data_IF_171104895014
#
_entry.id   IF_171104895014
#
_cell.length_a   1.000
_cell.length_b   1.000
_cell.length_c   1.000
_cell.angle_alpha   90.00
_cell.angle_beta   90.00
_cell.angle_gamma   90.00
#
_symmetry.space_group_name_H-M   'P 1'
#
loop_
_entity.id
_entity.type
_entity.pdbx_description
1 polymer ?
#
# COMPACT_ATOMS: atom_id res chain seq x y z
N UNK A 1 -6.25 -18.08 17.63
CA UNK A 1 -7.09 -17.39 17.20
C UNK A 1 -6.41 -16.61 15.82
N UNK A 2 -7.71 -16.79 14.37
CA UNK A 2 -7.30 -16.48 13.43
C UNK A 2 -7.41 -14.91 13.15
N UNK A 3 -6.59 -13.78 12.62
CA UNK A 3 -6.62 -12.54 12.24
C UNK A 3 -7.68 -12.81 10.76
N UNK A 4 -8.84 -12.41 10.48
CA UNK A 4 -8.71 -12.31 9.58
C UNK A 4 -8.78 -11.34 8.76
N UNK A 5 -7.81 -11.51 7.46
CA UNK A 5 -7.21 -10.41 6.79
C UNK A 5 -8.37 -10.17 5.16
N UNK A 6 -9.43 -10.87 4.96
CA UNK A 6 -10.41 -10.58 4.00
C UNK A 6 -11.21 -9.72 4.79
N UNK A 7 -11.15 -9.49 6.07
CA UNK A 7 -12.38 -8.55 6.42
C UNK A 7 -12.22 -7.31 6.25
N UNK A 8 -13.10 -6.29 5.85
CA UNK A 8 -12.14 -4.53 5.23
C UNK A 8 -12.55 -4.27 6.85
N UNK A 9 -11.46 -3.71 6.83
CA UNK A 9 -10.59 -2.58 8.09
C UNK A 9 -11.19 -1.07 7.26
N UNK A 10 -11.99 -0.11 7.87
CA UNK A 10 -11.94 1.53 7.53
C UNK A 10 -10.61 1.84 8.55
N UNK A 11 -10.06 2.84 7.75
CA UNK A 11 -9.30 3.73 8.51
C UNK A 11 -8.69 4.81 8.35
N UNK A 12 -8.32 5.65 8.74
CA UNK A 12 -8.66 7.27 8.46
C UNK A 12 -6.43 7.16 7.41
N UNK A 13 -6.82 8.18 6.79
CA UNK A 13 -5.49 8.65 6.06
C UNK A 13 -5.10 9.55 7.35
N UNK A 14 -3.90 9.00 8.05
CA UNK A 14 -3.16 9.83 8.73
C UNK A 14 -2.18 10.94 8.29
N UNK A 15 -1.42 10.87 7.28
CA UNK A 15 -0.67 12.00 6.32
C UNK A 15 -0.61 11.80 4.67
N UNK A 16 -0.42 12.76 4.13
CA UNK A 16 -0.44 12.39 2.98
C UNK A 16 1.06 13.01 2.17
N UNK A 17 1.70 12.71 1.41
CA UNK A 17 3.24 12.96 1.24
C UNK A 17 3.15 12.94 -0.16
N UNK A 18 3.75 14.44 -0.91
CA UNK A 18 3.52 14.49 -2.23
C UNK A 18 5.12 13.78 -2.49
N UNK A 19 5.36 13.20 -3.47
CA UNK A 19 6.59 12.13 -3.92
C UNK A 19 6.59 12.73 -5.27
N UNK A 20 5.95 13.31 -6.15
CA UNK A 20 5.77 14.01 -7.18
C UNK A 20 4.31 14.62 -7.94
N UNK A 21 4.37 15.10 -8.93
CA UNK A 21 2.59 15.92 -9.13
C UNK A 21 1.77 14.54 -9.25
N UNK A 22 2.43 13.56 -10.32
CA UNK A 22 1.44 12.44 -10.17
C UNK A 22 1.36 11.49 -8.73
N UNK A 23 2.50 11.07 -8.11
CA UNK A 23 2.85 10.04 -6.98
C UNK A 23 2.46 10.44 -5.87
N UNK A 24 2.26 10.19 -4.94
CA UNK A 24 1.64 10.39 -3.31
C UNK A 24 1.53 9.08 -2.84
N UNK A 25 2.22 9.61 -1.62
CA UNK A 25 1.80 8.07 -0.18
C UNK A 25 1.17 8.91 0.73
N UNK A 26 -0.13 7.91 0.91
CA UNK A 26 -1.07 7.71 2.01
C UNK A 26 -0.39 7.25 3.45
N UNK A 27 -0.37 7.44 4.33
CA UNK A 27 -0.39 6.82 5.64
C UNK A 27 -1.02 6.76 6.51
N UNK A 28 -1.21 5.18 7.20
CA UNK A 28 -2.52 4.96 7.83
C UNK A 28 -1.84 3.98 9.33
N UNK A 29 -2.82 4.20 9.99
CA UNK A 29 -2.71 2.78 10.96
C UNK A 29 -3.71 1.91 10.66
N UNK A 30 -2.74 0.87 11.07
CA UNK A 30 -3.20 -0.68 10.13
C UNK A 30 -2.84 -1.75 11.01
N UNK A 31 -2.63 -2.12 12.14
CA UNK A 31 -1.77 -3.46 12.71
C UNK A 31 -1.57 -4.31 11.38
N UNK A 32 -2.72 -5.13 10.91
CA UNK A 32 -2.47 -6.33 10.04
C UNK A 32 -1.33 -5.87 9.03
N UNK A 33 -2.01 -4.64 8.11
CA UNK A 33 -0.67 -3.91 7.44
C UNK A 33 0.47 -3.87 7.81
N UNK A 34 0.79 -3.48 8.79
CA UNK A 34 1.73 -3.11 9.62
C UNK A 34 2.62 -4.80 9.46
N UNK A 35 2.38 -5.31 9.67
CA UNK A 35 2.58 -6.68 9.82
C UNK A 35 3.43 -7.51 8.22
N UNK A 36 3.23 -6.89 7.68
CA UNK A 36 3.22 -6.99 6.18
C UNK A 36 4.63 -7.03 5.49
N UNK A 37 4.83 -8.44 4.88
CA UNK A 37 6.45 -8.34 4.39
C UNK A 37 6.64 -7.63 2.37
N UNK A 38 8.01 -7.41 2.28
CA UNK A 38 8.38 -7.49 1.34
C UNK A 38 7.34 -7.91 0.10
N UNK A 39 6.87 -7.33 -0.41
CA UNK A 39 5.91 -8.27 -2.09
C UNK A 39 4.81 -8.47 -1.37
N UNK A 40 4.26 -8.15 -0.44
CA UNK A 40 2.82 -8.17 0.16
C UNK A 40 2.02 -6.94 -0.47
N UNK A 41 0.75 -7.24 -0.68
CA UNK A 41 0.14 -5.67 -0.99
C UNK A 41 -1.47 -6.14 -0.22
N UNK A 42 -2.15 -4.99 -0.57
CA UNK A 42 -3.61 -4.48 0.05
C UNK A 42 -4.51 -4.15 -0.72
N UNK A 43 -5.45 -4.80 -0.75
CA UNK A 43 -6.58 -4.61 -1.38
C UNK A 43 -7.32 -3.00 -0.85
N UNK A 44 -7.00 -1.60 -1.87
CA UNK A 44 -7.28 -0.86 -0.82
C UNK A 44 -8.91 -0.01 -1.92
N UNK A 45 -10.17 -0.37 -0.45
CA UNK A 45 -11.09 0.05 -1.18
C UNK A 45 -11.32 2.01 -0.80
N UNK A 46 -11.58 2.05 -1.94
CA UNK A 46 -11.99 3.72 -2.34
C UNK A 46 -13.87 3.72 -1.79
N UNK A 47 -14.46 4.53 -0.90
CA UNK A 47 -15.28 4.37 -1.05
C UNK A 47 -16.18 4.57 -2.38
N UNK A 48 -17.04 4.27 -3.11
CA UNK A 48 -18.44 4.88 -4.22
C UNK A 48 -17.29 4.30 -5.44
N UNK A 49 -16.07 3.96 -5.27
CA UNK A 49 -15.14 4.01 -6.49
C UNK A 49 -15.13 2.71 -6.64
N UNK A 50 -13.93 1.90 -6.08
CA UNK A 50 -13.82 0.70 -6.50
C UNK A 50 -12.76 0.63 -5.35
N UNK A 51 -12.20 -1.06 -5.36
CA UNK A 51 -11.16 -1.43 -4.57
C UNK A 51 -9.84 -2.23 -5.59
N UNK A 52 -9.11 -1.40 -5.35
CA UNK A 52 -7.92 -1.45 -6.18
C UNK A 52 -6.95 -2.19 -5.08
N UNK A 53 -5.57 -2.97 -5.91
CA UNK A 53 -4.06 -3.65 -5.24
C UNK A 53 -3.26 -2.67 -5.12
N UNK A 54 -2.72 -2.14 -3.85
CA UNK A 54 -1.71 -1.89 -4.08
C UNK A 54 -0.47 -2.50 -2.69
N UNK A 55 0.75 -2.15 -3.14
CA UNK A 55 2.21 -2.71 -3.05
C UNK A 55 2.13 -1.77 -1.18
N UNK A 56 2.36 -2.80 -0.79
CA UNK A 56 2.40 -2.03 1.18
C UNK A 56 3.77 -1.76 1.04
N UNK A 57 3.91 -0.52 1.75
CA UNK A 57 4.97 -0.35 2.60
C UNK A 57 5.28 -0.27 4.00
N UNK A 58 6.13 -0.49 5.17
CA UNK A 58 5.89 -0.87 6.34
C UNK A 58 6.43 0.71 6.81
N UNK A 59 5.77 1.58 7.61
CA UNK A 59 6.71 2.88 8.14
C UNK A 59 7.42 1.66 9.44
N UNK A 60 7.96 3.31 9.59
CA UNK A 60 9.13 2.76 11.15
C UNK A 60 8.40 3.42 12.03
N UNK A 61 7.16 3.75 12.22
CA UNK A 61 6.43 4.16 13.18
C UNK A 61 5.20 2.49 13.47
N UNK A 62 5.65 2.18 14.81
CA UNK A 62 4.80 1.18 15.34
C UNK A 62 3.35 0.79 14.75
N UNK A 63 2.95 0.22 14.14
CA UNK A 63 1.42 0.17 13.55
C UNK A 63 0.91 0.69 12.52
N UNK A 64 1.82 1.98 12.08
CA UNK A 64 1.55 2.26 10.59
C UNK A 64 1.87 1.62 9.52
N UNK A 65 1.02 1.69 8.37
CA UNK A 65 1.91 1.28 7.36
C UNK A 65 1.41 2.95 6.09
N UNK A 66 1.79 2.31 5.00
CA UNK A 66 1.95 2.84 3.54
C UNK A 66 1.50 2.60 2.45
N UNK A 67 0.67 3.05 1.52
CA UNK A 67 0.86 3.02 0.23
C UNK A 67 1.30 3.80 -0.58
N UNK A 68 1.82 3.92 -2.20
CA UNK A 68 2.53 4.43 -2.65
C UNK A 68 1.25 5.10 -3.48
N UNK A 69 0.69 5.70 -4.30
CA UNK A 69 0.00 5.95 -5.53
C UNK A 69 0.59 6.64 -6.45
N UNK A 70 0.05 5.58 -8.39
CA UNK A 70 0.66 7.12 -9.28
C UNK A 70 -0.68 6.93 -9.87
N UNK A 71 -1.23 8.24 -10.34
CA UNK A 71 -2.20 8.67 -10.87
C UNK A 71 -1.60 7.83 -12.49
N UNK A 72 -2.81 6.82 -12.82
CA UNK A 72 -2.89 6.16 -13.86
C UNK A 72 -4.25 5.54 -14.65
N UNK A 73 -5.30 5.67 -13.42
CA UNK A 73 -6.43 5.41 -14.12
C UNK A 73 -7.85 5.72 -13.05
N UNK A 74 -8.82 5.83 -13.21
CA UNK A 74 -10.17 5.96 -12.08
C UNK A 74 -10.05 6.11 -10.74
N UNK A 75 -9.71 4.47 -10.85
CA UNK A 75 -9.52 4.33 -9.25
C UNK A 75 -7.89 5.07 -8.45
N UNK A 76 -6.80 4.88 -8.65
CA UNK A 76 -5.79 5.77 -8.49
C UNK A 76 -5.74 6.82 -8.71
N UNK A 77 -6.52 7.39 -9.33
CA UNK A 77 -6.56 9.20 -9.43
C UNK A 77 -7.60 9.48 -8.50
N UNK A 78 -8.84 8.48 -7.85
CA UNK A 78 -9.54 8.81 -7.11
C UNK A 78 -8.58 8.89 -5.72
N UNK A 79 -8.06 7.72 -5.29
CA UNK A 79 -6.95 7.04 -4.49
C UNK A 79 -6.05 8.34 -4.34
N UNK A 80 -5.51 8.42 -5.09
CA UNK A 80 -4.77 9.94 -5.14
C UNK A 80 -5.04 11.42 -4.56
N UNK A 81 -6.72 11.55 -4.79
CA UNK A 81 -6.72 12.52 -4.56
C UNK A 81 -7.14 12.71 -3.15
N UNK A 82 -7.12 11.60 -2.58
CA UNK A 82 -7.59 11.37 -0.93
C UNK A 82 -6.55 12.22 -0.22
N UNK A 83 -7.35 12.82 1.00
CA UNK A 83 -7.14 13.92 2.02
C UNK A 83 -6.94 13.25 3.44
N UNK A 84 -5.81 13.88 4.22
CA UNK A 84 -5.51 13.54 5.56
C UNK A 84 -7.11 13.69 6.28
N UNK A 85 -7.87 12.82 6.78
CA UNK A 85 -8.49 12.44 7.64
C UNK A 85 -9.83 11.84 6.52
N UNK A 86 -9.56 11.31 5.23
CA UNK A 86 -10.57 10.77 4.42
C UNK A 86 -10.57 9.44 5.04
N UNK A 87 -11.59 8.28 4.76
CA UNK A 87 -11.54 7.21 4.92
C UNK A 87 -11.23 6.37 3.86
N UNK A 88 -10.79 5.31 4.12
CA UNK A 88 -10.48 4.21 2.98
C UNK A 88 -10.57 2.51 3.78
N UNK A 89 -10.84 1.54 2.81
CA UNK A 89 -10.62 0.16 3.68
C UNK A 89 -10.10 0.12 3.01
N UNK A 90 -9.25 -0.97 3.79
CA UNK A 90 -8.26 -2.53 3.58
C UNK A 90 -8.53 -3.97 3.65
N UNK A 91 -8.42 -4.56 3.01
CA UNK A 91 -7.98 -5.81 3.21
C UNK A 91 -6.92 -6.58 2.34
N UNK A 92 -6.33 -7.95 3.16
CA UNK A 92 -5.08 -8.16 3.19
C UNK A 92 -4.67 -7.56 4.33
N UNK A 93 -2.49 -8.02 4.69
CA UNK A 93 -2.02 -8.22 3.55
C UNK A 93 -1.97 -9.36 2.52
N UNK A 94 -1.79 -9.37 1.30
CA UNK A 94 -2.04 -10.82 0.51
C UNK A 94 -0.75 -11.09 -0.47
N UNK A 95 -0.52 -12.30 -0.88
CA UNK A 95 0.52 -12.83 -1.85
C UNK A 95 1.78 -13.32 -0.89
N UNK A 96 2.72 -13.29 -1.45
CA UNK A 96 4.03 -14.05 -1.30
C UNK A 96 5.26 -12.93 -1.25
N UNK A 97 5.64 -13.14 0.22
CA UNK A 97 6.82 -11.96 0.35
C UNK A 97 8.14 -12.43 -0.59
N UNK A 98 8.57 -11.09 -0.54
CA UNK A 98 9.80 -11.63 -1.18
C UNK A 98 10.96 -12.16 -0.65
N UNK A 99 11.73 -13.14 -1.13
CA UNK A 99 12.73 -13.84 -1.30
C UNK A 99 13.98 -13.49 -1.55
N UNK A 100 14.72 -12.41 -0.88
CA UNK A 100 16.30 -12.06 -1.58
C UNK A 100 17.12 -13.08 -2.00
N UNK A 101 17.13 -13.74 -2.87
CA UNK A 101 18.49 -14.34 -3.27
C UNK A 101 19.53 -13.93 -4.28
N UNK A 102 20.74 -14.12 -4.08
CA UNK A 102 21.57 -13.59 -4.73
C UNK A 102 21.07 -13.63 -6.03
N UNK A 103 20.85 -14.63 -6.71
CA UNK A 103 20.25 -14.81 -8.06
C UNK A 103 18.90 -13.76 -8.31
N UNK A 104 18.34 -13.14 -7.38
CA UNK A 104 17.25 -12.35 -7.80
C UNK A 104 17.19 -11.06 -7.68
N UNK A 105 18.35 -10.67 -7.55
CA UNK A 105 18.78 -9.34 -7.29
C UNK A 105 18.56 -8.73 -8.10
N UNK A 106 19.32 -9.21 -9.54
CA UNK A 106 18.75 -7.90 -11.04
C UNK A 106 17.63 -7.90 -11.36
N UNK A 107 16.87 -9.16 -11.20
CA UNK A 107 16.23 -9.23 -11.38
C UNK A 107 14.85 -8.19 -10.68
N UNK A 108 15.04 -8.21 -9.40
CA UNK A 108 13.85 -6.83 -8.32
C UNK A 108 14.39 -5.23 -8.75
N UNK A 109 15.69 -5.23 -9.10
CA UNK A 109 15.92 -3.99 -9.87
C UNK A 109 15.30 -3.60 -10.81
N UNK A 110 14.95 -4.53 -11.83
CA UNK A 110 14.29 -3.99 -13.45
C UNK A 110 13.19 -3.56 -13.10
N UNK A 111 12.11 -3.62 -11.64
CA UNK A 111 11.03 -2.78 -11.48
C UNK A 111 11.28 -1.69 -11.03
N UNK A 112 10.47 -0.48 -11.87
CA UNK A 112 10.89 0.50 -12.07
C UNK A 112 9.25 1.02 -11.49
N UNK A 113 9.82 2.45 -11.45
CA UNK A 113 8.90 4.11 -10.46
C UNK A 113 8.27 3.10 -9.68
N UNK A 114 6.91 2.74 -9.02
CA UNK A 114 6.50 2.65 -7.97
C UNK A 114 6.32 1.03 -7.65
N UNK A 115 6.83 0.21 -8.71
CA UNK A 115 6.98 -1.29 -8.87
C UNK A 115 7.98 -1.57 -7.73
N UNK A 116 9.32 -0.68 -7.45
CA UNK A 116 10.45 -0.66 -6.28
C UNK A 116 9.90 -0.82 -5.38
N UNK A 117 8.50 0.14 -5.15
CA UNK A 117 8.64 0.60 -3.13
C UNK A 117 8.37 -1.24 -2.56
N UNK A 118 8.07 -1.99 -2.78
CA UNK A 118 8.24 -3.55 -2.15
C UNK A 118 9.81 -3.96 -2.01
N UNK A 119 10.37 -3.12 -2.90
CA UNK A 119 11.63 -3.98 -2.92
C UNK A 119 12.87 -3.19 -1.19
N UNK A 120 12.48 -1.81 -1.31
CA UNK A 120 12.87 -1.18 -0.80
C UNK A 120 12.83 -1.09 1.03
#
# INVERSE_FOLDING_TARGET
MHTNIDKRRIVWIEETISETPTVKTLVFKDDLSYTAKPGQFLMVWIPRIEEIPMSVMINSKDGYAAVTIRKSGIGSTALFDRKKGDLIGLRGPYGNKFILKKSYQNILIIGGGTGLVPLL
#
